data_IF_855576777672
#
_entry.id   IF_855576777672
#
_cell.length_a   1.000
_cell.length_b   1.000
_cell.length_c   1.000
_cell.angle_alpha   90.00
_cell.angle_beta   90.00
_cell.angle_gamma   90.00
#
_symmetry.space_group_name_H-M   'P 1'
#
loop_
_entity.id
_entity.type
_entity.pdbx_description
1 polymer ?
#
# COMPACT_ATOMS: atom_id res chain seq x y z
N UNK A 1 13.59 15.45 2.19
CA UNK A 1 13.99 14.46 1.11
C UNK A 1 13.13 13.87 0.21
N UNK A 2 13.07 13.47 -1.17
CA UNK A 2 12.26 13.61 -2.19
C UNK A 2 12.10 11.71 -2.46
N UNK A 3 11.52 10.86 -2.26
CA UNK A 3 11.11 9.05 -2.87
C UNK A 3 10.65 9.38 -4.24
N UNK A 4 11.59 8.36 -4.78
CA UNK A 4 11.31 8.39 -6.58
C UNK A 4 10.36 7.11 -6.50
N UNK A 5 10.17 7.08 -6.97
CA UNK A 5 8.71 5.65 -7.66
C UNK A 5 9.71 4.60 -8.10
N UNK A 6 9.87 3.25 -7.36
CA UNK A 6 10.22 2.24 -7.13
C UNK A 6 10.21 1.25 -8.30
N UNK A 7 8.43 1.04 -8.64
CA UNK A 7 7.75 0.27 -9.72
C UNK A 7 7.39 1.53 -10.53
N UNK A 8 7.03 0.79 -11.68
CA UNK A 8 6.26 1.31 -12.79
C UNK A 8 5.49 0.44 -13.55
N UNK A 9 4.01 0.13 -13.22
CA UNK A 9 3.00 -1.04 -14.08
C UNK A 9 2.11 0.21 -14.88
N UNK A 10 1.73 -0.65 -15.57
CA UNK A 10 -0.12 -0.03 -16.21
C UNK A 10 -0.53 -0.36 -14.59
N UNK A 11 -1.66 0.75 -14.55
CA UNK A 11 -2.56 1.01 -13.78
C UNK A 11 -3.10 -0.32 -13.69
N UNK A 12 -4.11 -0.86 -14.62
CA UNK A 12 -4.80 -2.12 -14.87
C UNK A 12 -3.94 -2.99 -14.30
N UNK A 13 -2.83 -3.29 -14.68
CA UNK A 13 -1.96 -4.48 -14.06
C UNK A 13 -1.78 -4.43 -12.17
N UNK A 14 -1.83 -3.05 -12.09
CA UNK A 14 -1.42 -3.07 -10.68
C UNK A 14 -2.70 -3.22 -9.67
N UNK A 15 -4.11 -3.04 -10.47
CA UNK A 15 -5.39 -3.59 -10.00
C UNK A 15 -5.01 -4.65 -10.11
N UNK A 16 -5.01 -5.44 -10.85
CA UNK A 16 -5.26 -6.65 -11.27
C UNK A 16 -3.84 -7.69 -10.22
N UNK A 17 -3.20 -7.31 -10.06
CA UNK A 17 -2.08 -7.42 -8.80
C UNK A 17 -2.51 -7.40 -7.05
N UNK A 18 -3.32 -6.03 -7.22
CA UNK A 18 -3.51 -5.81 -6.10
C UNK A 18 -5.26 -6.99 -5.77
N UNK A 19 -5.75 -7.23 -6.47
CA UNK A 19 -6.69 -8.10 -6.47
C UNK A 19 -6.29 -9.25 -5.92
N UNK A 20 -5.21 -9.74 -6.46
CA UNK A 20 -4.69 -11.30 -6.91
C UNK A 20 -3.63 -11.19 -5.34
N UNK A 21 -3.02 -10.42 -4.64
CA UNK A 21 -2.22 -10.13 -3.32
C UNK A 21 -3.26 -9.64 -2.10
N UNK A 22 -4.91 -9.70 -2.30
CA UNK A 22 -5.43 -9.66 -1.23
C UNK A 22 -5.79 -9.81 0.23
N UNK A 23 -5.34 -11.33 -0.30
CA UNK A 23 -5.12 -12.30 1.41
C UNK A 23 -3.93 -11.82 2.05
N UNK A 24 -2.87 -11.73 1.23
CA UNK A 24 -1.77 -11.65 1.86
C UNK A 24 -1.87 -10.03 2.47
N UNK A 25 -2.56 -8.82 1.73
CA UNK A 25 -2.22 -7.46 1.88
C UNK A 25 -3.37 -7.78 3.65
N UNK A 26 -4.70 -8.61 3.66
CA UNK A 26 -5.21 -8.35 4.90
C UNK A 26 -4.79 -9.60 5.75
N UNK A 27 -3.86 -10.15 5.97
CA UNK A 27 -2.95 -11.18 6.40
C UNK A 27 -2.05 -9.96 7.66
N UNK A 28 -1.13 -9.28 6.30
CA UNK A 28 -0.25 -8.48 6.84
C UNK A 28 -0.85 -7.44 7.73
N UNK A 29 -1.73 -6.92 7.34
CA UNK A 29 -2.75 -5.71 8.41
C UNK A 29 -3.32 -6.38 9.39
N UNK A 30 -3.94 -7.70 9.30
CA UNK A 30 -4.25 -8.06 10.69
C UNK A 30 -3.33 -7.65 11.58
N UNK A 31 -2.28 -8.58 11.32
CA UNK A 31 -1.25 -8.72 12.22
C UNK A 31 -0.41 -7.51 12.62
N UNK A 32 -0.22 -5.86 11.93
CA UNK A 32 -0.20 -4.75 12.07
C UNK A 32 -1.02 -4.68 13.15
N UNK A 33 -1.89 -4.75 13.26
CA UNK A 33 -3.12 -4.28 14.04
C UNK A 33 -2.88 -5.27 15.45
N UNK A 34 -2.25 -6.45 15.51
CA UNK A 34 -1.88 -7.14 16.50
C UNK A 34 -2.70 -8.54 16.65
N UNK A 35 -3.89 -9.04 15.93
CA UNK A 35 -4.19 -10.25 15.09
C UNK A 35 -3.51 -10.53 14.97
N UNK A 36 -2.86 -12.21 15.93
CA UNK A 36 -2.15 -13.21 15.73
C UNK A 36 -2.82 -14.30 14.66
N UNK A 37 -3.02 -14.06 13.84
CA UNK A 37 -3.33 -15.01 12.38
C UNK A 37 -2.47 -15.14 11.52
N UNK A 38 -2.25 -16.50 10.91
CA UNK A 38 -1.41 -16.79 10.07
C UNK A 38 -2.20 -16.68 8.57
N UNK A 39 -1.12 -16.77 7.44
CA UNK A 39 -1.98 -16.73 5.96
C UNK A 39 -2.86 -17.60 6.27
N UNK A 40 -2.63 -18.80 6.53
CA UNK A 40 -3.52 -19.98 5.83
C UNK A 40 -4.69 -19.71 6.44
N UNK A 41 -4.81 -18.80 7.92
CA UNK A 41 -6.05 -18.80 8.74
C UNK A 41 -6.80 -17.21 8.22
N UNK A 42 -6.25 -16.72 7.91
CA UNK A 42 -6.34 -15.58 7.05
C UNK A 42 -7.48 -15.76 5.26
N UNK A 43 -6.57 -16.63 5.12
CA UNK A 43 -7.40 -17.05 3.95
C UNK A 43 -9.07 -18.20 3.77
N UNK A 44 -8.64 -18.77 5.31
CA UNK A 44 -9.94 -19.98 6.17
C UNK A 44 -11.06 -18.87 6.47
N UNK A 45 -10.68 -18.19 6.90
CA UNK A 45 -11.82 -16.78 7.26
C UNK A 45 -12.63 -16.08 5.66
N UNK A 46 -11.49 -15.76 5.37
CA UNK A 46 -12.34 -15.32 3.72
C UNK A 46 -13.02 -16.63 3.43
N UNK A 47 -12.97 -17.38 3.31
CA UNK A 47 -13.15 -18.14 2.23
C UNK A 47 -14.45 -18.67 3.86
N UNK A 48 -14.78 -18.54 4.55
CA UNK A 48 -16.11 -18.73 5.36
C UNK A 48 -15.62 -19.86 6.09
N UNK A 49 -14.76 -20.05 6.32
CA UNK A 49 -14.07 -21.83 6.97
C UNK A 49 -13.75 -21.30 8.22
N UNK A 50 -14.02 -21.94 9.24
CA UNK A 50 -14.10 -21.76 10.79
C UNK A 50 -12.24 -22.08 11.52
N UNK A 51 -12.26 -21.09 12.29
CA UNK A 51 -10.91 -21.12 13.08
C UNK A 51 -11.22 -20.96 14.11
N UNK A 52 -10.61 -22.01 14.77
CA UNK A 52 -11.09 -22.38 16.40
C UNK A 52 -10.39 -21.56 17.32
N UNK A 53 -9.09 -20.83 16.91
CA UNK A 53 -8.47 -19.97 18.13
C UNK A 53 -8.71 -18.70 18.42
N UNK A 54 -9.40 -18.08 17.38
CA UNK A 54 -9.61 -16.97 17.64
C UNK A 54 -11.28 -16.74 17.61
N UNK A 55 -11.15 -15.22 18.39
CA UNK A 55 -12.67 -14.73 18.89
C UNK A 55 -13.33 -14.17 17.58
N UNK A 56 -14.34 -14.14 17.80
CA UNK A 56 -15.22 -13.49 16.73
C UNK A 56 -15.12 -12.22 16.54
N UNK A 57 -15.06 -11.89 17.44
CA UNK A 57 -14.43 -10.23 17.42
C UNK A 57 -13.34 -9.95 16.03
N UNK A 58 -12.12 -11.01 16.49
CA UNK A 58 -10.99 -10.78 15.70
C UNK A 58 -11.41 -11.42 14.27
N UNK A 59 -12.13 -12.51 14.01
CA UNK A 59 -12.63 -12.41 12.60
C UNK A 59 -13.21 -11.61 12.09
N UNK A 60 -14.12 -11.21 12.77
CA UNK A 60 -15.14 -9.79 12.05
C UNK A 60 -14.16 -8.95 11.48
N UNK A 61 -12.66 -8.42 12.38
CA UNK A 61 -11.86 -7.27 12.15
C UNK A 61 -11.61 -7.81 10.89
N UNK A 62 -10.74 -9.17 10.78
CA UNK A 62 -9.95 -9.28 9.64
C UNK A 62 -11.23 -9.51 8.23
N UNK A 63 -12.42 -10.14 8.23
CA UNK A 63 -13.51 -9.42 7.21
C UNK A 63 -13.70 -8.15 7.08
N UNK A 64 -13.74 -6.98 8.00
CA UNK A 64 -13.49 -5.79 7.90
C UNK A 64 -12.38 -5.25 6.91
N UNK A 65 -11.42 -5.81 7.22
CA UNK A 65 -10.55 -5.53 6.41
C UNK A 65 -10.37 -5.80 4.94
N UNK A 66 -11.06 -7.00 4.58
CA UNK A 66 -11.39 -7.42 3.52
C UNK A 66 -12.34 -6.49 2.62
N UNK A 67 -13.25 -6.29 3.54
CA UNK A 67 -14.62 -5.36 3.32
C UNK A 67 -14.01 -4.16 2.43
N UNK A 68 -12.89 -3.70 3.43
CA UNK A 68 -12.31 -1.84 2.96
C UNK A 68 -11.41 -2.64 1.82
N UNK A 69 -10.40 -3.33 1.62
CA UNK A 69 -9.58 -3.32 0.89
C UNK A 69 -10.68 -3.47 -0.54
N UNK A 70 -11.46 -4.52 -0.33
CA UNK A 70 -12.74 -4.33 -1.72
C UNK A 70 -13.76 -3.17 -2.10
N UNK A 71 -13.65 -2.57 -1.29
CA UNK A 71 -14.61 -1.31 -1.39
C UNK A 71 -13.44 -0.27 -2.04
N UNK A 72 -11.94 -0.14 -1.53
CA UNK A 72 -10.64 0.28 -2.33
C UNK A 72 -11.03 0.29 -4.00
N UNK A 73 -10.70 -0.84 -4.28
CA UNK A 73 -10.46 -1.33 -5.12
C UNK A 73 -11.32 -0.86 -6.23
N UNK A 74 -12.76 -1.40 -5.85
CA UNK A 74 -13.99 -0.95 -6.67
C UNK A 74 -14.16 0.73 -6.55
N UNK A 75 -13.54 1.58 -5.71
CA UNK A 75 -14.13 2.93 -5.94
C UNK A 75 -12.04 3.51 -6.30
N UNK A 76 -11.07 2.74 -6.49
CA UNK A 76 -10.09 3.26 -6.88
C UNK A 76 -9.92 4.26 -7.78
N UNK A 77 -10.89 4.90 -8.60
CA UNK A 77 -10.65 6.16 -9.10
C UNK A 77 -11.69 7.05 -8.48
N UNK A 78 -11.77 6.81 -7.39
CA UNK A 78 -12.54 7.85 -6.76
C UNK A 78 -11.80 8.87 -5.86
N UNK A 79 -12.11 10.25 -5.97
CA UNK A 79 -11.40 10.96 -5.40
C UNK A 79 -10.86 10.84 -3.90
N UNK A 80 -9.53 10.77 -3.64
CA UNK A 80 -9.44 10.56 -2.70
C UNK A 80 -9.02 11.75 -1.19
N UNK A 81 -10.70 12.37 -0.78
CA UNK A 81 -11.13 13.26 0.22
C UNK A 81 -11.70 12.48 1.57
N UNK A 82 -11.54 13.36 2.31
CA UNK A 82 -12.05 13.23 3.81
C UNK A 82 -13.23 12.17 3.95
N UNK A 83 -14.11 12.33 2.86
CA UNK A 83 -15.71 11.58 2.29
C UNK A 83 -15.10 9.91 1.90
N UNK A 84 -14.20 10.05 1.22
CA UNK A 84 -13.88 9.00 0.87
C UNK A 84 -12.53 7.74 2.26
N UNK A 85 -12.10 8.57 2.95
CA UNK A 85 -11.39 7.38 4.40
C UNK A 85 -12.41 7.87 5.71
N UNK A 86 -13.49 8.66 5.23
CA UNK A 86 -14.34 8.23 6.14
C UNK A 86 -15.36 7.16 6.11
N UNK A 87 -15.49 6.67 4.83
CA UNK A 87 -15.96 5.79 4.37
C UNK A 87 -15.46 4.19 4.31
N UNK A 88 -14.12 3.95 4.50
CA UNK A 88 -12.87 3.48 4.76
C UNK A 88 -13.36 3.20 6.07
N UNK A 89 -13.05 4.41 6.88
CA UNK A 89 -12.93 4.09 8.60
C UNK A 89 -13.94 3.08 9.19
N UNK A 90 -15.30 3.72 8.57
CA UNK A 90 -16.83 2.86 8.67
C UNK A 90 -16.48 1.33 8.65
N UNK A 91 -15.90 1.12 7.94
CA UNK A 91 -15.71 -0.42 8.11
C UNK A 91 -14.61 -0.90 8.27
N UNK A 92 -13.54 -0.63 8.02
CA UNK A 92 -12.10 -1.12 8.82
C UNK A 92 -12.73 -0.73 10.98
N UNK A 93 -13.47 0.16 11.20
CA UNK A 93 -13.17 0.32 12.58
C UNK A 93 -14.22 -0.30 13.38
N UNK A 94 -15.57 -0.51 12.49
CA UNK A 94 -17.05 -1.29 13.27
C UNK A 94 -17.00 -2.48 14.41
N UNK A 95 -15.64 -2.74 14.85
CA UNK A 95 -15.44 -3.56 15.76
C UNK A 95 -14.72 -3.02 17.20
N UNK A 96 -14.03 -1.86 16.40
CA UNK A 96 -12.89 -1.20 17.49
C UNK A 96 -13.45 -0.15 18.05
N UNK A 97 -14.49 0.40 17.75
CA UNK A 97 -15.13 1.80 18.34
C UNK A 97 -16.55 1.82 18.50
N UNK A 98 -17.22 2.42 19.38
CA UNK A 98 -18.96 3.02 19.35
C UNK A 98 -19.29 3.41 18.36
N UNK A 99 -20.43 2.58 17.35
CA UNK A 99 -21.11 3.33 16.36
C UNK A 99 -21.42 5.10 16.31
N UNK A 100 -21.02 5.67 17.45
CA UNK A 100 -21.31 6.84 17.44
C UNK A 100 -19.67 7.35 16.81
N UNK A 101 -18.54 6.81 16.66
CA UNK A 101 -17.31 7.65 15.75
C UNK A 101 -17.17 6.66 14.88
N UNK A 102 -17.77 5.66 14.02
CA UNK A 102 -17.77 5.04 13.26
C UNK A 102 -18.20 6.34 11.77
N UNK A 103 -16.62 6.08 10.64
CA UNK A 103 -16.91 6.98 9.76
C UNK A 103 -16.67 8.65 10.26
N UNK A 104 -16.27 9.31 11.70
CA UNK A 104 -16.70 10.44 12.08
C UNK A 104 -14.98 11.09 12.64
N UNK A 105 -14.84 12.26 11.77
CA UNK A 105 -13.50 13.22 12.50
C UNK A 105 -13.76 12.93 14.37
N UNK A 106 -12.65 12.43 15.06
CA UNK A 106 -12.93 12.64 16.70
C UNK A 106 -13.07 13.99 16.82
N UNK A 107 -13.85 14.47 18.16
CA UNK A 107 -13.71 15.74 18.67
C UNK A 107 -12.94 15.54 20.26
N UNK A 108 -12.67 14.16 20.63
CA UNK A 108 -12.26 13.85 21.72
C UNK A 108 -10.89 13.61 21.68
N UNK A 109 -9.72 13.90 22.76
CA UNK A 109 -8.41 13.35 22.62
C UNK A 109 -8.61 12.06 22.64
N UNK A 110 -6.99 11.35 22.24
CA UNK A 110 -6.50 10.41 22.25
C UNK A 110 -5.22 9.74 22.58
N UNK A 111 -5.21 9.04 23.81
CA UNK A 111 -3.50 8.30 23.64
C UNK A 111 -3.30 7.34 23.05
N UNK A 112 -1.71 7.61 22.43
CA UNK A 112 -0.85 6.56 21.66
C UNK A 112 -0.34 5.43 22.33
N UNK A 113 -0.32 4.55 22.53
CA UNK A 113 0.24 3.38 22.74
C UNK A 113 1.83 4.07 22.61
N UNK A 114 2.60 4.06 23.76
CA UNK A 114 4.21 4.17 23.31
C UNK A 114 4.96 5.32 23.05
N UNK A 115 4.02 6.09 23.77
CA UNK A 115 4.45 7.81 23.49
C UNK A 115 3.99 8.81 23.87
N UNK A 116 4.49 9.49 24.67
CA UNK A 116 3.86 10.69 25.64
C UNK A 116 2.88 11.69 24.44
N UNK A 117 3.67 11.65 23.37
CA UNK A 117 3.17 12.62 22.37
C UNK A 117 1.31 12.51 22.28
N UNK A 118 0.88 13.83 21.84
CA UNK A 118 -0.48 14.04 21.68
C UNK A 118 -1.09 14.69 20.81
N UNK A 119 -2.12 14.27 19.65
CA UNK A 119 -2.27 15.17 18.62
C UNK A 119 -3.62 16.03 18.95
N UNK A 120 -3.64 17.24 18.33
CA UNK A 120 -4.37 18.27 18.06
C UNK A 120 -5.57 17.79 17.64
N UNK A 121 -6.78 18.49 18.26
CA UNK A 121 -7.95 17.64 18.00
C UNK A 121 -8.16 18.83 16.27
N UNK A 122 -8.77 18.95 15.17
CA UNK A 122 -9.05 20.02 14.17
C UNK A 122 -10.48 19.67 13.44
N UNK A 123 -10.83 20.26 12.69
CA UNK A 123 -12.27 20.55 12.01
C UNK A 123 -11.93 19.51 10.92
N UNK A 124 -12.93 19.18 10.40
CA UNK A 124 -12.88 18.12 8.72
C UNK A 124 -12.52 18.83 7.94
N UNK A 125 -12.99 20.47 7.76
CA UNK A 125 -11.85 21.35 6.73
C UNK A 125 -10.65 21.42 6.37
N UNK A 126 -10.13 21.62 7.89
CA UNK A 126 -8.70 21.34 8.15
C UNK A 126 -7.85 20.09 7.43
N UNK A 127 -8.20 19.09 7.64
CA UNK A 127 -7.68 17.65 7.50
C UNK A 127 -8.09 17.50 6.05
N UNK A 128 -9.14 18.09 5.45
CA UNK A 128 -9.56 18.01 4.19
C UNK A 128 -8.55 18.64 3.38
N UNK A 129 -8.43 19.78 3.87
CA UNK A 129 -7.14 20.74 3.20
C UNK A 129 -5.97 20.53 3.38
N UNK A 130 -5.27 20.07 4.35
CA UNK A 130 -4.25 19.46 4.58
C UNK A 130 -3.99 17.78 3.87
N UNK A 131 -5.03 16.97 3.45
CA UNK A 131 -5.17 15.97 2.65
C UNK A 131 -4.61 16.47 1.31
N UNK A 132 -5.23 17.28 0.89
CA UNK A 132 -5.37 17.93 -0.32
C UNK A 132 -3.87 18.91 -0.65
N UNK A 133 -3.33 19.58 0.35
CA UNK A 133 -2.20 19.92 -0.04
C UNK A 133 -0.91 19.11 -0.21
N UNK A 134 -1.26 17.75 0.16
CA UNK A 134 -0.25 16.21 0.23
C UNK A 134 -0.81 15.85 -1.53
N UNK A 135 -1.51 15.75 -1.75
CA UNK A 135 -2.14 15.36 -2.99
C UNK A 135 -1.15 16.57 -4.27
N UNK A 136 -1.27 17.22 -4.27
CA UNK A 136 -0.11 18.08 -5.03
C UNK A 136 1.36 17.92 -5.13
N UNK A 137 2.23 16.98 -4.78
CA UNK A 137 3.29 16.50 -4.95
C UNK A 137 3.19 15.63 -6.31
N UNK A 138 3.75 15.65 -7.23
CA UNK A 138 4.26 14.89 -8.54
C UNK A 138 4.76 13.70 -8.50
N UNK A 139 5.47 13.37 -7.26
CA UNK A 139 6.57 12.20 -6.92
C UNK A 139 5.01 11.62 -6.39
N UNK A 140 4.88 10.77 -6.96
CA UNK A 140 3.39 9.31 -6.76
C UNK A 140 4.08 8.93 -5.63
N UNK A 141 5.05 7.58 -5.57
CA UNK A 141 6.01 7.39 -4.19
C UNK A 141 5.61 8.20 -3.10
N UNK A 142 6.50 9.13 -3.21
CA UNK A 142 6.68 9.74 -1.78
C UNK A 142 5.26 10.76 -1.65
N UNK A 143 4.67 10.82 -2.52
CA UNK A 143 2.98 11.43 -2.25
C UNK A 143 1.81 10.66 -1.34
N UNK A 144 2.42 8.94 -1.72
CA UNK A 144 1.74 7.94 -1.18
C UNK A 144 2.22 7.87 0.50
N UNK A 145 3.94 7.92 0.81
CA UNK A 145 3.92 7.29 1.81
C UNK A 145 3.74 8.91 2.65
N UNK A 146 4.07 9.94 2.44
CA UNK A 146 3.93 11.20 3.25
C UNK A 146 2.51 11.27 3.55
N UNK A 147 1.21 11.14 3.32
CA UNK A 147 -0.50 11.19 2.52
C UNK A 147 -0.28 10.02 3.64
N UNK A 148 0.11 8.84 3.82
CA UNK A 148 -0.10 7.88 4.78
C UNK A 148 0.29 8.44 6.54
N UNK A 149 1.83 8.41 6.91
CA UNK A 149 2.09 8.95 7.60
C UNK A 149 1.66 10.47 7.86
N UNK A 150 1.48 11.25 7.61
CA UNK A 150 0.39 12.63 7.39
C UNK A 150 -0.78 11.86 8.72
N UNK A 151 -1.68 11.05 8.25
CA UNK A 151 -3.28 10.58 8.55
C UNK A 151 -2.64 9.90 9.54
N UNK A 152 -1.52 8.54 9.87
CA UNK A 152 -1.02 8.58 11.14
C UNK A 152 -0.28 9.25 12.38
N UNK A 153 -0.14 10.36 11.89
CA UNK A 153 -0.04 11.22 12.72
C UNK A 153 -1.06 12.36 13.50
N UNK A 154 -1.68 12.55 12.63
CA UNK A 154 -3.39 13.33 12.64
C UNK A 154 -4.20 12.98 13.71
N UNK A 155 -3.79 11.16 13.55
CA UNK A 155 -4.94 10.68 14.45
C UNK A 155 -6.40 11.09 14.49
N UNK A 156 -6.75 11.20 12.93
CA UNK A 156 -8.07 11.75 12.74
C UNK A 156 -9.06 11.26 12.89
N UNK A 157 -9.17 10.03 13.19
CA UNK A 157 -10.55 9.40 14.26
C UNK A 157 -9.92 8.37 15.40
N UNK A 158 -10.99 8.27 15.98
CA UNK A 158 -11.59 7.44 17.44
C UNK A 158 -10.17 6.95 17.30
N UNK A 159 -9.92 5.98 16.53
CA UNK A 159 -8.96 4.34 16.49
C UNK A 159 -8.83 4.16 15.13
N UNK A 160 -8.06 3.19 14.59
CA UNK A 160 -8.19 3.14 12.96
C UNK A 160 -6.78 3.79 12.36
N UNK A 161 -6.79 4.85 12.91
CA UNK A 161 -5.48 5.54 11.79
C UNK A 161 -4.29 4.71 11.62
N UNK A 162 -3.99 3.93 11.78
CA UNK A 162 -2.92 3.70 11.12
C UNK A 162 -3.25 2.60 9.70
N UNK A 163 -3.96 2.11 9.87
CA UNK A 163 -4.94 1.38 8.73
C UNK A 163 -5.29 2.18 7.86
N UNK A 164 -5.94 3.66 8.28
CA UNK A 164 -6.52 4.73 7.16
C UNK A 164 -4.88 4.78 6.60
N UNK A 165 -4.14 5.04 7.12
CA UNK A 165 -3.19 5.96 6.73
C UNK A 165 -2.23 4.46 5.71
N UNK A 166 -2.54 3.45 5.70
CA UNK A 166 -2.23 2.26 5.09
C UNK A 166 -2.76 2.18 3.86
N UNK A 167 -4.65 2.34 4.05
CA UNK A 167 -5.63 2.56 2.70
C UNK A 167 -4.94 3.30 2.25
N UNK A 168 -4.76 4.62 2.40
CA UNK A 168 -4.36 5.62 1.73
C UNK A 168 -2.80 5.50 0.77
N UNK A 169 -2.00 5.24 1.37
CA UNK A 169 -1.21 4.77 0.78
C UNK A 169 -1.02 3.62 -0.47
N UNK A 170 -2.08 2.69 -0.27
CA UNK A 170 -2.13 1.80 -0.92
C UNK A 170 -2.99 2.33 -2.61
N UNK A 171 -3.98 3.03 -1.72
CA UNK A 171 -4.85 3.65 -2.91
C UNK A 171 -3.93 4.65 -3.98
N UNK A 172 -3.06 5.55 -3.42
CA UNK A 172 -2.20 5.75 -4.56
C UNK A 172 -1.09 5.39 -4.91
N UNK A 173 -0.53 4.45 -4.25
CA UNK A 173 0.42 4.00 -5.45
C UNK A 173 -0.54 2.60 -6.58
N UNK A 174 -2.02 2.25 -6.15
CA UNK A 174 -2.71 1.38 -7.14
C UNK A 174 -3.11 2.34 -8.15
N UNK A 175 -3.47 3.34 -7.98
CA UNK A 175 -4.54 4.30 -8.74
C UNK A 175 -2.92 4.95 -10.03
N UNK A 176 -2.61 5.03 -9.75
CA UNK A 176 -0.64 5.55 -10.24
C UNK A 176 -0.06 4.27 -10.77
N UNK A 177 -0.39 2.52 -10.60
CA UNK A 177 0.91 1.61 -11.19
C UNK A 177 2.18 2.05 -10.42
N UNK A 178 2.09 1.97 -9.20
CA UNK A 178 3.19 2.35 -8.62
C UNK A 178 3.85 1.43 -7.31
N UNK A 179 2.55 0.24 -7.19
CA UNK A 179 2.97 -1.17 -6.21
C UNK A 179 2.22 -0.79 -5.67
N UNK A 180 2.09 -1.50 -4.84
CA UNK A 180 1.12 -2.03 -3.51
C UNK A 180 2.74 -2.03 -2.00
N UNK A 181 1.75 -1.14 -0.74
CA UNK A 181 2.44 -1.18 0.29
C UNK A 181 1.64 -2.36 1.34
N UNK A 182 2.42 -2.88 1.99
CA UNK A 182 2.32 -3.47 3.42
C UNK A 182 3.67 -3.72 4.31
N UNK A 183 3.55 -3.95 5.28
CA UNK A 183 4.74 -4.03 6.25
C UNK A 183 4.32 -5.67 6.91
N UNK A 184 5.79 -6.31 6.29
CA UNK A 184 6.21 -7.87 6.69
C UNK A 184 5.83 -7.43 8.00
N UNK A 185 5.24 -8.86 8.42
CA UNK A 185 5.05 -9.35 9.58
C UNK A 185 6.41 -9.32 10.87
N UNK A 186 7.31 -9.94 9.81
CA UNK A 186 8.75 -9.77 10.26
C UNK A 186 9.31 -8.57 10.85
N UNK A 187 8.93 -7.21 10.20
CA UNK A 187 9.53 -5.79 10.46
C UNK A 187 8.17 -4.81 11.11
N UNK A 188 7.36 -5.70 11.21
CA UNK A 188 5.99 -5.55 12.30
C UNK A 188 6.84 -4.21 13.53
N UNK A 189 7.73 -4.86 14.11
CA UNK A 189 7.98 -3.97 15.36
C UNK A 189 8.55 -2.69 15.08
N UNK A 190 9.71 -3.00 13.85
CA UNK A 190 10.87 -1.71 13.88
C UNK A 190 9.53 -0.89 13.24
N UNK A 191 9.11 -1.02 12.15
CA UNK A 191 7.82 0.02 11.89
C UNK A 191 6.74 0.48 12.66
N UNK A 192 6.46 0.04 14.17
CA UNK A 192 6.09 0.35 15.18
C UNK A 192 6.72 1.32 16.16
N UNK A 193 8.07 1.18 15.90
CA UNK A 193 8.93 2.08 16.41
C UNK A 193 9.37 3.22 15.79
N UNK A 194 9.47 3.05 14.60
CA UNK A 194 9.94 4.41 13.96
C UNK A 194 8.75 4.85 13.95
N UNK A 195 7.84 4.53 13.52
CA UNK A 195 6.26 5.43 13.64
C UNK A 195 5.95 6.02 15.16
N UNK A 196 6.37 6.14 16.59
CA UNK A 196 6.47 6.76 17.72
C UNK A 196 7.75 7.76 17.61
N UNK A 197 8.96 7.00 17.02
CA UNK A 197 9.48 8.14 16.72
C UNK A 197 9.08 9.46 15.77
N UNK A 198 8.64 8.75 14.71
CA UNK A 198 7.62 10.00 13.95
C UNK A 198 6.85 10.80 14.63
N UNK A 199 6.01 10.19 15.37
CA UNK A 199 5.21 10.80 16.34
C UNK A 199 5.69 12.31 17.07
N UNK A 200 6.26 11.68 18.07
CA UNK A 200 7.46 12.71 18.55
C UNK A 200 8.37 13.58 17.97
N UNK A 201 9.11 13.40 16.88
CA UNK A 201 9.41 14.39 15.92
C UNK A 201 8.94 15.06 14.68
N UNK A 202 7.70 14.62 14.24
CA UNK A 202 7.01 15.24 13.23
C UNK A 202 7.90 15.02 11.82
N UNK A 203 9.45 14.50 12.13
CA UNK A 203 9.94 13.88 11.03
C UNK A 203 9.84 13.20 10.03
N UNK A 204 9.42 12.81 9.24
CA UNK A 204 8.69 11.48 8.02
C UNK A 204 9.98 10.97 7.55
N UNK A 205 11.03 11.62 7.08
CA UNK A 205 12.10 11.09 6.24
C UNK A 205 12.77 10.20 6.56
N UNK A 206 12.97 9.54 7.52
CA UNK A 206 13.71 8.64 8.14
C UNK A 206 13.06 7.26 7.72
N UNK A 207 11.53 7.45 8.20
CA UNK A 207 10.22 6.45 8.49
C UNK A 207 10.24 6.23 6.42
N UNK A 208 9.67 7.40 6.08
CA UNK A 208 9.84 7.02 4.94
C UNK A 208 10.30 6.48 3.64
N UNK A 209 11.71 7.02 3.95
CA UNK A 209 12.57 6.16 3.38
C UNK A 209 12.76 4.32 3.54
N UNK A 210 12.28 4.53 4.71
CA UNK A 210 12.48 2.83 5.31
C UNK A 210 11.47 2.08 4.51
N UNK A 211 9.97 2.96 4.82
CA UNK A 211 9.01 2.28 4.21
C UNK A 211 9.25 1.90 2.80
N UNK A 212 9.74 2.78 1.77
CA UNK A 212 10.17 2.59 0.45
C UNK A 212 10.90 1.36 0.18
N UNK A 213 12.03 1.31 0.85
CA UNK A 213 12.92 0.14 0.99
C UNK A 213 12.34 -1.16 0.96
N UNK A 214 11.59 -1.48 2.30
CA UNK A 214 11.17 -2.74 2.91
C UNK A 214 9.66 -2.76 2.94
N UNK A 215 8.76 -2.04 2.52
CA UNK A 215 7.58 -1.84 2.63
C UNK A 215 6.58 -2.07 1.59
N UNK A 216 7.06 -1.75 0.45
CA UNK A 216 6.70 -1.58 -1.03
C UNK A 216 6.95 -2.81 -1.77
N UNK A 217 5.71 -2.91 -2.66
CA UNK A 217 5.94 -4.54 -3.31
C UNK A 217 5.34 -4.00 -4.77
N UNK A 218 6.07 -4.39 -5.79
CA UNK A 218 5.66 -4.37 -7.57
C UNK A 218 6.25 -4.99 -8.09
N UNK A 219 6.14 -5.02 -9.29
CA UNK A 219 7.13 -5.36 -10.71
C UNK A 219 6.93 -4.17 -11.72
N UNK A 220 8.27 -3.99 -12.27
CA UNK A 220 9.09 -3.65 -13.37
C UNK A 220 9.08 -4.25 -15.38
N UNK A 221 8.80 -3.65 -15.78
CA UNK A 221 8.68 -4.11 -17.14
C UNK A 221 9.87 -4.77 -17.83
N UNK A 222 10.05 -5.87 -17.50
CA UNK A 222 10.95 -6.33 -18.01
C UNK A 222 11.53 -5.72 -19.91
N UNK A 223 12.22 -5.02 -19.98
CA UNK A 223 12.92 -5.02 -21.42
C UNK A 223 13.82 -6.12 -21.50
N UNK A 224 12.75 -6.42 -22.71
CA UNK A 224 13.33 -7.40 -23.60
C UNK A 224 14.21 -7.18 -24.25
N UNK A 225 15.44 -7.35 -24.47
CA UNK A 225 16.49 -7.56 -26.15
C UNK A 225 16.67 -8.22 -27.13
N UNK A 226 16.49 -7.71 -27.76
CA UNK A 226 15.96 -8.95 -28.60
C UNK A 226 17.24 -8.83 -29.63
N UNK A 227 18.14 -9.42 -29.23
CA UNK A 227 19.65 -10.16 -29.94
C UNK A 227 19.11 -10.86 -30.67
N UNK A 228 18.04 -10.78 -31.87
CA UNK A 228 18.60 -11.77 -33.18
C UNK A 228 19.93 -11.07 -34.19
N UNK A 229 21.00 -11.69 -33.81
CA UNK A 229 21.89 -11.48 -34.77
C UNK A 229 21.47 -11.97 -36.11
N UNK A 230 21.27 -10.74 -37.36
CA UNK A 230 21.91 -10.91 -39.00
C UNK A 230 23.01 -11.64 -39.00
N UNK A 231 23.29 -13.09 -38.78
CA UNK A 231 24.31 -13.50 -39.59
C UNK A 231 23.96 -13.99 -41.08
N UNK A 232 23.67 -13.69 -42.13
CA UNK A 232 23.70 -14.28 -43.08
C UNK A 232 23.79 -12.86 -44.55
N UNK A 233 24.97 -12.87 -44.70
CA UNK A 233 25.64 -12.29 -45.75
C UNK A 233 27.46 -12.41 -45.94
N UNK A 234 27.30 -13.92 -46.06
CA UNK A 234 29.08 -14.19 -46.01
C UNK A 234 29.37 -15.45 -46.39
N UNK A 235 28.67 -15.65 -47.94
CA UNK A 235 29.63 -16.84 -48.75
C UNK A 235 28.83 -16.97 -49.70
N UNK A 236 29.30 -15.77 -50.97
CA UNK A 236 29.65 -15.90 -52.44
C UNK A 236 30.77 -15.23 -52.88
N UNK A 237 31.85 -15.59 -52.41
CA UNK A 237 33.22 -15.23 -53.40
C UNK A 237 34.41 -16.49 -53.04
N UNK A 238 33.69 -17.84 -53.96
CA UNK A 238 34.65 -18.78 -54.36
C UNK A 238 34.49 -18.69 -56.38
N UNK A 239 35.99 -18.16 -56.19
CA UNK A 239 36.15 -18.11 -57.55
C UNK A 239 36.46 -19.19 -57.96
N UNK A 240 36.25 -19.71 -59.43
CA UNK A 240 35.90 -20.59 -60.03
C UNK A 240 37.17 -20.28 -60.84
N UNK A 241 38.57 -21.26 -61.13
CA UNK A 241 39.36 -20.94 -62.04
C UNK A 241 39.20 -22.21 -63.53
N UNK A 242 39.00 -21.18 -64.25
CA UNK A 242 39.56 -21.62 -65.96
C UNK A 242 39.29 -23.21 -66.56
N UNK A 243 39.02 -23.80 -67.19
CA UNK A 243 38.67 -24.88 -68.01
C UNK A 243 39.23 -24.47 -69.34
N UNK A 244 40.14 -24.55 -69.85
CA UNK A 244 40.39 -24.40 -71.19
C UNK A 244 40.25 -25.54 -72.58
N UNK A 245 40.26 -25.02 -73.32
CA UNK A 245 39.37 -26.38 -74.61
C UNK A 245 40.91 -26.90 -75.24
N UNK A 246 41.07 -27.85 -75.67
CA UNK A 246 41.45 -28.46 -76.73
C UNK A 246 40.56 -29.76 -77.48
N UNK A 247 39.93 -29.96 -78.35
CA UNK A 247 39.91 -30.36 -79.47
C UNK A 247 39.00 -31.76 -79.56
#
# INVERSE_FOLDING_TARGET
MILRDKYAMDIEENIWIAKRLLVDSVYTSANLEGIAVTFAQTQDILNNVNVSHLTPKDINKVCCLRDAWEYMIEHIHDELNMGYLMNIHELIARFDVPYSYLGRVRTDDVIISGTNWRPEVHSVEYYHKGLMELQDNPNVTDRAIRTGLWLMRCQVFKDGNKRIGSFAINKILIENGRGIFKVPVELDGTFKQMLVSYYESNNADELASWICDNCLDGVNKIQVKDDIKEEADLDESIENPEYTPRL
#
